data_IF_197711885369
#
_entry.id   IF_197711885369
#
_cell.length_a   1.000
_cell.length_b   1.000
_cell.length_c   1.000
_cell.angle_alpha   90.00
_cell.angle_beta   90.00
_cell.angle_gamma   90.00
#
_symmetry.space_group_name_H-M   'P 1'
#
loop_
_entity.id
_entity.type
_entity.pdbx_description
1 polymer ?
#
# COMPACT_ATOMS: atom_id res chain seq x y z
N UNK A 1 9.36 4.72 28.15
CA UNK A 1 9.25 4.66 29.67
C UNK A 1 11.15 6.19 29.50
N UNK A 2 10.49 6.43 30.69
CA UNK A 2 11.73 7.88 30.99
C UNK A 2 13.10 6.90 31.69
N UNK A 3 12.84 5.98 32.16
CA UNK A 3 14.02 5.29 32.60
C UNK A 3 14.71 5.01 33.75
N UNK A 4 13.97 6.40 34.62
CA UNK A 4 14.42 6.46 35.87
C UNK A 4 13.70 5.33 36.70
N UNK A 5 12.58 4.48 36.81
CA UNK A 5 11.84 3.37 37.29
C UNK A 5 12.15 2.21 36.65
N UNK A 6 13.00 1.22 36.87
CA UNK A 6 13.43 -0.09 36.72
C UNK A 6 13.27 -1.13 37.43
N UNK A 7 12.83 -2.50 37.34
CA UNK A 7 12.58 -3.56 38.10
C UNK A 7 13.99 -4.00 38.57
N UNK A 8 14.55 -4.44 40.16
CA UNK A 8 15.77 -4.00 40.64
C UNK A 8 15.91 -5.83 40.74
N UNK A 9 15.22 -6.28 41.15
CA UNK A 9 15.08 -8.01 41.15
C UNK A 9 14.80 -8.94 39.63
N UNK A 10 15.54 -9.96 40.20
CA UNK A 10 15.97 -10.78 39.25
C UNK A 10 14.39 -11.61 38.17
N UNK A 11 13.59 -11.60 39.22
CA UNK A 11 12.09 -12.33 38.91
C UNK A 11 11.19 -11.02 38.09
N UNK A 12 11.72 -9.45 38.68
CA UNK A 12 11.01 -8.38 37.78
C UNK A 12 11.70 -7.94 36.49
N UNK A 13 13.18 -8.64 36.59
CA UNK A 13 13.81 -7.51 35.18
C UNK A 13 12.89 -9.37 34.07
N UNK A 14 12.92 -10.45 34.27
CA UNK A 14 12.18 -11.53 33.86
C UNK A 14 11.03 -10.92 32.83
N UNK A 15 10.38 -10.92 34.14
CA UNK A 15 9.22 -10.12 33.41
C UNK A 15 8.65 -9.22 32.38
N UNK A 16 9.32 -7.98 33.30
CA UNK A 16 9.58 -6.44 32.43
C UNK A 16 9.82 -6.96 30.93
N UNK A 17 11.01 -8.00 30.61
CA UNK A 17 11.53 -8.70 29.08
C UNK A 17 10.56 -8.96 28.47
N UNK A 18 9.60 -10.16 28.81
CA UNK A 18 8.01 -10.13 28.07
C UNK A 18 7.42 -9.52 27.97
N UNK A 19 7.05 -8.46 29.14
CA UNK A 19 6.31 -7.58 28.92
C UNK A 19 6.14 -6.48 27.60
N UNK A 20 8.16 -6.07 27.29
CA UNK A 20 8.53 -5.39 26.18
C UNK A 20 7.77 -6.10 25.05
N UNK A 21 8.85 -7.36 25.09
CA UNK A 21 7.80 -7.99 23.94
C UNK A 21 6.99 -8.05 23.21
N UNK A 22 5.82 -8.28 24.09
CA UNK A 22 4.71 -8.22 24.22
C UNK A 22 4.11 -7.01 23.49
N UNK A 23 4.77 -5.83 24.28
CA UNK A 23 4.29 -4.77 24.24
C UNK A 23 4.75 -4.06 22.45
N UNK A 24 5.97 -4.38 22.36
CA UNK A 24 6.39 -4.14 20.56
C UNK A 24 5.59 -5.40 19.63
N UNK A 25 4.64 -6.32 20.36
CA UNK A 25 4.01 -7.13 19.06
C UNK A 25 2.90 -6.38 18.96
N UNK A 26 2.36 -6.02 19.72
CA UNK A 26 0.68 -5.27 20.31
C UNK A 26 0.57 -4.16 19.36
N UNK A 27 2.16 -3.10 19.17
CA UNK A 27 2.31 -2.14 18.06
C UNK A 27 2.37 -2.33 16.78
N UNK A 28 3.34 -3.53 16.41
CA UNK A 28 3.52 -3.84 15.06
C UNK A 28 2.51 -4.12 14.44
N UNK A 29 1.88 -5.13 15.19
CA UNK A 29 0.74 -5.73 14.43
C UNK A 29 -0.49 -5.21 13.47
N UNK A 30 -0.78 -4.12 14.51
CA UNK A 30 -1.83 -3.38 13.88
C UNK A 30 -1.08 -2.37 12.75
N UNK A 31 -0.13 -1.69 13.15
CA UNK A 31 0.80 -1.07 12.09
C UNK A 31 1.15 -1.73 10.88
N UNK A 32 1.49 -3.13 10.82
CA UNK A 32 2.01 -3.81 10.21
C UNK A 32 0.35 -3.91 8.85
N UNK A 33 -0.17 -4.62 9.68
CA UNK A 33 -1.91 -4.51 8.59
C UNK A 33 -2.12 -3.32 7.56
N UNK A 34 -2.19 -2.05 8.19
CA UNK A 34 -2.47 -0.94 8.26
C UNK A 34 -1.23 -0.33 6.91
N UNK A 35 -0.17 -0.47 7.17
CA UNK A 35 0.75 -0.72 6.11
C UNK A 35 0.82 -1.60 4.71
N UNK A 36 0.34 -2.80 5.05
CA UNK A 36 0.11 -3.81 3.92
C UNK A 36 -1.15 -2.87 3.14
N UNK A 37 -2.12 -2.61 3.90
CA UNK A 37 -3.28 -1.91 2.79
C UNK A 37 -2.76 -0.90 2.45
N UNK A 38 -2.22 -0.19 2.64
CA UNK A 38 -2.19 1.23 2.01
C UNK A 38 -0.97 0.93 0.84
N UNK A 39 -0.25 -0.50 1.04
CA UNK A 39 0.36 -0.64 -0.28
C UNK A 39 0.27 -1.35 -1.33
N UNK A 40 -1.07 -1.97 -1.14
CA UNK A 40 -1.91 -2.75 -1.35
C UNK A 40 -2.74 -1.70 -2.54
N UNK A 41 -2.97 -0.98 -1.74
CA UNK A 41 -3.73 0.49 -2.22
C UNK A 41 -3.16 1.14 -3.11
N UNK A 42 -2.47 1.69 -2.95
CA UNK A 42 -0.83 2.57 -3.92
C UNK A 42 -0.69 1.71 -5.20
N UNK A 43 -0.70 0.44 -4.99
CA UNK A 43 -0.63 -0.76 -6.31
C UNK A 43 -1.91 -0.82 -7.45
N UNK A 44 -2.64 -0.50 -6.52
CA UNK A 44 -4.11 -0.46 -7.54
C UNK A 44 -3.95 0.73 -8.62
N UNK A 45 -3.55 1.97 -8.25
CA UNK A 45 -3.31 2.92 -8.50
C UNK A 45 -1.90 3.17 -10.08
N UNK A 46 -1.77 1.88 -9.85
CA UNK A 46 0.03 1.70 -10.81
C UNK A 46 -0.32 1.14 -12.12
N UNK A 47 -1.39 0.84 -12.25
CA UNK A 47 -1.79 0.11 -13.37
C UNK A 47 -2.06 1.17 -14.88
N UNK A 48 -0.45 1.08 -15.02
CA UNK A 48 -0.41 1.10 -16.73
C UNK A 48 -0.40 0.90 -17.75
N UNK A 49 -1.53 1.27 -18.27
CA UNK A 49 -2.29 0.29 -19.50
C UNK A 49 -1.06 -0.02 -20.44
N UNK A 50 -1.16 -1.29 -20.91
CA UNK A 50 0.24 -2.33 -21.59
C UNK A 50 -0.90 -1.73 -23.18
N UNK A 51 -1.98 -1.75 -23.33
CA UNK A 51 -2.43 -1.74 -24.89
C UNK A 51 -1.42 -0.57 -25.68
N UNK A 52 -1.37 -1.08 -26.95
CA UNK A 52 -0.42 -0.31 -27.69
C UNK A 52 -1.95 0.79 -28.80
N UNK A 53 -3.14 0.89 -28.39
CA UNK A 53 -4.22 1.36 -28.92
C UNK A 53 -3.65 2.98 -29.49
N UNK A 54 -3.84 3.33 -30.79
CA UNK A 54 -3.60 4.87 -31.09
C UNK A 54 -5.03 4.84 -31.81
N UNK A 55 -5.54 6.00 -31.35
CA UNK A 55 -6.87 7.09 -31.88
C UNK A 55 -6.29 7.49 -33.54
N UNK A 56 -7.26 7.10 -34.05
CA UNK A 56 -7.11 7.59 -35.38
C UNK A 56 -7.64 8.70 -35.45
N UNK A 57 -8.58 9.32 -35.03
CA UNK A 57 -9.22 10.59 -35.41
C UNK A 57 -8.25 11.86 -34.20
N UNK A 58 -7.53 11.49 -33.50
CA UNK A 58 -6.62 12.34 -32.54
C UNK A 58 -5.73 12.39 -32.10
N UNK A 59 -5.10 11.26 -32.59
CA UNK A 59 -3.32 10.70 -32.41
C UNK A 59 -3.14 10.13 -31.18
N UNK A 60 -4.71 10.06 -30.00
CA UNK A 60 -3.74 9.89 -28.75
C UNK A 60 -3.52 8.69 -28.69
N UNK A 61 -2.38 8.27 -27.93
CA UNK A 61 -1.85 7.07 -27.44
C UNK A 61 -1.75 6.59 -26.59
N UNK A 62 -2.47 7.24 -25.33
CA UNK A 62 -3.05 6.66 -23.82
C UNK A 62 -4.06 5.96 -23.61
N UNK A 63 -4.59 4.97 -23.40
CA UNK A 63 -6.43 4.44 -23.31
C UNK A 63 -5.87 3.24 -22.08
N UNK A 64 -7.10 3.47 -21.16
CA UNK A 64 -7.09 1.89 -20.64
C UNK A 64 -7.21 0.88 -21.19
N UNK A 65 -6.51 0.03 -20.97
CA UNK A 65 -6.64 -1.68 -21.45
C UNK A 65 -8.45 -1.82 -21.44
N UNK A 66 -8.67 -2.27 -22.00
CA UNK A 66 -9.98 -2.40 -22.59
C UNK A 66 -10.76 -1.42 -22.86
N UNK A 67 -9.99 0.08 -22.93
CA UNK A 67 -11.12 1.13 -23.83
C UNK A 67 -11.89 1.15 -25.23
N UNK A 68 -12.77 0.87 -25.15
CA UNK A 68 -13.83 0.77 -26.43
C UNK A 68 -13.77 2.33 -26.83
N UNK A 69 -13.51 3.37 -26.01
CA UNK A 69 -14.21 5.03 -26.91
C UNK A 69 -12.29 5.73 -25.85
N UNK A 70 -12.19 6.43 -27.55
CA UNK A 70 -11.22 7.43 -26.94
C UNK A 70 -11.42 8.51 -26.04
N UNK A 71 -10.99 8.55 -24.77
CA UNK A 71 -10.68 9.32 -23.68
C UNK A 71 -10.32 10.70 -23.81
N UNK A 72 -10.04 10.98 -25.10
CA UNK A 72 -9.63 12.40 -24.98
C UNK A 72 -10.74 12.75 -26.84
N UNK A 73 -11.81 12.31 -27.21
CA UNK A 73 -11.84 12.50 -28.23
C UNK A 73 -13.49 11.62 -28.42
N UNK A 74 -13.67 10.64 -27.96
CA UNK A 74 -14.97 9.88 -27.81
C UNK A 74 -15.44 9.07 -28.81
N UNK A 75 -14.56 9.10 -29.70
CA UNK A 75 -14.66 7.69 -31.09
C UNK A 75 -14.38 6.81 -30.60
N UNK A 76 -14.61 5.62 -31.49
CA UNK A 76 -14.18 4.27 -31.71
C UNK A 76 -12.10 3.75 -31.88
N UNK A 77 -12.20 3.48 -30.50
CA UNK A 77 -10.71 3.09 -30.72
C UNK A 77 -9.92 1.97 -31.98
N UNK A 78 -11.55 1.29 -32.08
CA UNK A 78 -11.17 0.03 -32.80
C UNK A 78 -12.35 -0.51 -33.49
N UNK A 79 -13.22 0.43 -34.69
CA UNK A 79 -13.65 -0.04 -35.56
C UNK A 79 -13.82 -1.42 -35.97
#
# INVERSE_FOLDING_TARGET
GYGDVAPVTGLGRFLASIIMILGYGIIAVPAGIMSQEIARASKENDHIPTNTDVCRYCGDNYHLDNSIYCKTCGHLLNP
#
